data_IF_621994522556
#
_entry.id   IF_621994522556
#
_cell.length_a   1.000
_cell.length_b   1.000
_cell.length_c   1.000
_cell.angle_alpha   90.00
_cell.angle_beta   90.00
_cell.angle_gamma   90.00
#
_symmetry.space_group_name_H-M   'P 1'
#
loop_
_entity.id
_entity.type
_entity.pdbx_description
1 polymer ?
#
# COMPACT_ATOMS: atom_id res chain seq x y z
N UNK A 1 1.50 -7.62 18.02
CA UNK A 1 1.61 -6.30 16.84
C UNK A 1 1.22 -6.81 16.40
N UNK A 2 0.05 -5.58 16.12
CA UNK A 2 -1.69 -5.55 14.51
C UNK A 2 -0.84 -6.24 13.59
N UNK A 3 -1.67 -7.10 12.52
CA UNK A 3 -1.32 -6.80 11.75
C UNK A 3 -1.14 -5.94 10.85
N UNK A 4 0.10 -5.74 9.73
CA UNK A 4 -0.14 -4.51 9.18
C UNK A 4 -0.58 -4.47 7.69
N UNK A 5 -1.61 -5.51 7.39
CA UNK A 5 -2.67 -6.09 6.23
C UNK A 5 -3.65 -5.63 7.29
N UNK A 6 -4.86 -4.90 6.60
CA UNK A 6 -6.75 -5.25 6.71
C UNK A 6 -7.23 -5.56 5.76
N UNK A 7 -8.05 -6.23 5.55
CA UNK A 7 -8.89 -6.55 4.39
C UNK A 7 -10.68 -5.81 4.68
N UNK A 8 -11.06 -5.46 3.84
CA UNK A 8 -12.47 -4.52 3.98
C UNK A 8 -12.96 -5.45 1.95
N UNK A 9 -13.94 -6.66 2.14
CA UNK A 9 -14.36 -6.99 1.41
C UNK A 9 -13.05 -7.51 0.32
N UNK A 10 -13.29 -6.96 -1.04
CA UNK A 10 -12.27 -7.28 -1.93
C UNK A 10 -11.15 -6.50 -2.33
N UNK A 11 -10.66 -5.61 -1.09
CA UNK A 11 -9.87 -4.38 -0.77
C UNK A 11 -8.59 -5.12 0.01
N UNK A 12 -7.64 -4.84 0.26
CA UNK A 12 -6.61 -4.86 1.31
C UNK A 12 -5.70 -3.55 1.53
N UNK A 13 -5.46 -3.02 2.75
CA UNK A 13 -5.09 -2.17 3.12
C UNK A 13 -4.20 -2.62 4.05
N UNK A 14 -2.67 -2.28 3.38
CA UNK A 14 -1.56 -2.41 4.60
C UNK A 14 -0.92 -1.35 4.67
N UNK A 15 -0.65 -1.43 6.23
CA UNK A 15 -0.16 0.13 6.82
C UNK A 15 0.51 -0.02 7.99
N UNK A 16 2.07 0.50 7.15
CA UNK A 16 3.45 0.94 8.05
C UNK A 16 2.93 2.03 8.84
N UNK A 17 3.80 1.99 10.42
CA UNK A 17 3.32 3.78 10.78
C UNK A 17 4.81 3.61 11.80
N UNK A 18 4.60 4.71 11.73
CA UNK A 18 6.07 5.02 13.19
C UNK A 18 6.08 6.53 14.31
N UNK A 19 6.19 6.46 14.83
CA UNK A 19 5.62 7.31 16.19
C UNK A 19 6.74 8.36 15.83
N UNK A 20 7.55 8.73 15.05
CA UNK A 20 9.08 9.46 14.62
C UNK A 20 8.61 11.50 14.64
N UNK A 21 9.28 11.81 14.33
CA UNK A 21 9.06 13.14 14.01
C UNK A 21 8.31 13.58 13.12
N UNK A 22 7.86 12.82 11.89
CA UNK A 22 7.10 13.24 10.86
C UNK A 22 7.91 13.48 9.67
N UNK A 23 6.95 13.92 8.80
CA UNK A 23 7.34 14.91 7.42
C UNK A 23 7.43 16.02 7.70
N UNK A 24 8.19 16.81 6.68
CA UNK A 24 8.10 18.38 6.88
C UNK A 24 6.93 18.45 6.02
N UNK A 25 6.43 19.89 6.67
CA UNK A 25 5.18 20.45 6.67
C UNK A 25 4.44 20.33 5.22
N UNK A 26 5.55 20.87 4.22
CA UNK A 26 5.64 20.71 2.83
C UNK A 26 6.02 19.56 1.82
N UNK A 27 6.23 18.53 2.63
CA UNK A 27 6.88 17.58 2.00
C UNK A 27 5.85 17.10 0.86
N UNK A 28 6.59 16.90 -0.45
CA UNK A 28 5.80 15.89 -1.28
C UNK A 28 5.99 14.80 -2.03
N UNK A 29 5.63 13.79 -1.67
CA UNK A 29 6.18 12.33 -2.38
C UNK A 29 6.78 12.03 -3.83
N UNK A 30 6.33 12.81 -4.78
CA UNK A 30 6.26 12.77 -6.09
C UNK A 30 7.56 14.00 -6.67
N UNK A 31 7.54 15.38 -5.44
CA UNK A 31 9.06 15.94 -5.58
C UNK A 31 10.04 15.94 -5.25
N UNK A 32 10.02 15.33 -3.31
CA UNK A 32 11.03 15.13 -2.36
C UNK A 32 11.30 13.73 -2.10
N UNK A 33 10.67 13.01 -2.89
CA UNK A 33 10.83 11.29 -2.68
C UNK A 33 11.82 11.16 -3.08
N UNK A 34 12.95 10.18 -2.62
CA UNK A 34 13.87 9.61 -3.80
C UNK A 34 13.66 8.60 -4.05
N UNK A 35 14.60 7.29 -4.32
CA UNK A 35 14.23 5.97 -5.23
C UNK A 35 13.34 5.17 -4.51
N UNK A 36 13.34 5.34 -2.86
CA UNK A 36 12.35 4.24 -2.51
C UNK A 36 11.32 4.68 -2.30
N UNK A 37 10.73 5.79 -2.75
CA UNK A 37 9.17 6.68 -2.74
C UNK A 37 8.68 6.03 -4.01
N UNK A 38 9.48 6.55 -5.18
CA UNK A 38 9.38 5.96 -6.73
C UNK A 38 9.13 4.45 -6.65
N UNK A 39 9.43 3.84 -5.46
CA UNK A 39 9.60 1.87 -6.01
C UNK A 39 7.83 2.10 -4.90
N UNK A 40 7.80 2.61 -4.12
CA UNK A 40 6.37 2.25 -3.67
C UNK A 40 4.88 2.70 -4.21
N UNK A 41 5.45 3.92 -4.95
CA UNK A 41 4.42 4.43 -5.65
C UNK A 41 3.89 3.64 -6.93
N UNK A 42 4.93 3.09 -7.43
CA UNK A 42 5.15 1.72 -8.91
C UNK A 42 4.60 0.50 -8.81
N UNK A 43 5.34 0.29 -7.11
CA UNK A 43 4.42 -0.86 -7.20
C UNK A 43 2.78 -1.07 -6.85
N UNK A 44 2.58 0.27 -5.53
CA UNK A 44 1.07 0.36 -5.78
C UNK A 44 0.60 0.67 -6.45
N UNK A 45 0.66 0.77 -7.89
CA UNK A 45 0.29 1.04 -9.10
C UNK A 45 0.64 -0.39 -10.03
N UNK A 46 1.54 -1.10 -9.89
CA UNK A 46 1.30 -2.12 -10.54
C UNK A 46 0.35 -3.61 -10.01
N UNK A 47 0.20 -3.13 -8.67
CA UNK A 47 -0.84 -3.82 -7.98
C UNK A 47 -2.61 -3.02 -8.16
N UNK A 48 -2.69 -2.16 -9.06
CA UNK A 48 -4.07 -1.45 -9.06
C UNK A 48 -4.57 -0.68 -8.28
N UNK A 49 -3.53 -0.32 -7.07
CA UNK A 49 -3.56 0.02 -6.14
C UNK A 49 -3.29 1.89 -6.13
N UNK A 50 -3.05 2.56 -4.71
CA UNK A 50 -3.07 3.91 -4.23
C UNK A 50 -1.96 3.95 -3.37
N UNK A 51 -0.78 4.80 -3.19
CA UNK A 51 -0.32 4.93 -2.22
C UNK A 51 -1.07 6.41 -1.50
N UNK A 52 -0.69 6.17 0.07
CA UNK A 52 -1.13 7.26 1.04
C UNK A 52 -0.44 7.23 1.81
N UNK A 53 0.15 8.72 2.19
CA UNK A 53 1.03 9.33 3.30
C UNK A 53 0.25 10.08 3.84
N UNK A 54 0.70 9.86 4.84
CA UNK A 54 0.37 11.19 6.49
C UNK A 54 1.52 11.61 7.37
N UNK A 55 1.76 12.79 7.15
CA UNK A 55 2.77 13.15 8.55
C UNK A 55 2.64 13.72 9.55
N UNK A 56 1.06 13.65 9.92
CA UNK A 56 0.58 14.66 10.97
C UNK A 56 1.04 14.30 12.38
N UNK A 57 1.16 12.63 12.64
CA UNK A 57 1.45 11.82 14.00
C UNK A 57 2.44 10.49 13.45
N UNK A 58 3.54 11.56 13.27
CA UNK A 58 4.79 10.69 13.30
C UNK A 58 4.65 10.29 11.49
N UNK A 59 4.87 9.28 10.87
CA UNK A 59 4.66 8.89 9.73
C UNK A 59 3.92 7.64 9.39
N UNK A 60 2.85 7.74 8.71
CA UNK A 60 1.83 6.54 8.65
C UNK A 60 1.55 6.46 6.70
N UNK A 61 2.25 5.25 6.35
CA UNK A 61 2.34 4.94 4.57
C UNK A 61 1.47 3.93 4.87
N UNK A 62 0.54 4.08 3.79
CA UNK A 62 -0.43 3.46 3.48
C UNK A 62 -0.74 2.45 1.95
N UNK A 63 -0.90 1.51 1.73
CA UNK A 63 -1.02 0.79 0.18
C UNK A 63 -2.60 0.19 0.28
N UNK A 64 -3.68 1.21 -0.57
CA UNK A 64 -4.58 0.41 -0.78
C UNK A 64 -4.95 -0.40 -2.08
N UNK A 65 -5.35 -1.29 -2.32
CA UNK A 65 -5.05 -2.37 -3.39
C UNK A 65 -6.17 -3.24 -3.56
N UNK A 66 -7.15 -3.56 -4.58
CA UNK A 66 -7.81 -5.10 -4.74
C UNK A 66 -6.92 -5.92 -4.63
N UNK A 67 -7.77 -7.18 -3.96
CA UNK A 67 -7.88 -8.54 -3.84
C UNK A 67 -7.95 -9.37 -4.73
N UNK A 68 -7.60 -10.04 -5.44
CA UNK A 68 -8.05 -11.00 -6.50
C UNK A 68 -8.30 -12.03 -6.23
N UNK A 69 -9.73 -12.23 -5.31
CA UNK A 69 -10.59 -13.32 -5.58
C UNK A 69 -10.99 -14.20 -6.43
N UNK A 70 -9.88 -14.18 -7.73
CA UNK A 70 -9.95 -15.12 -8.41
C UNK A 70 -9.80 -16.77 -7.42
N UNK A 71 -10.67 -17.24 -7.00
CA UNK A 71 -10.37 -18.76 -6.72
C UNK A 71 -9.96 -19.12 -8.44
N UNK A 72 -8.89 -20.18 -8.04
CA UNK A 72 -7.92 -20.64 -9.34
C UNK A 72 -9.04 -21.52 -9.68
N UNK A 73 -9.84 -21.09 -10.97
CA UNK A 73 -10.87 -22.22 -11.67
C UNK A 73 -9.61 -23.10 -12.39
N UNK A 74 -9.11 -23.84 -11.11
CA UNK A 74 -7.65 -25.23 -11.83
C UNK A 74 -9.08 -26.00 -12.57
N UNK A 75 -8.95 -25.65 -14.29
CA UNK A 75 -9.97 -26.62 -14.85
C UNK A 75 -10.00 -28.19 -14.24
N UNK A 76 -10.76 -28.80 -14.04
CA UNK A 76 -10.96 -29.93 -13.93
C UNK A 76 -10.67 -30.92 -14.92
N UNK A 77 -9.05 -31.32 -14.88
CA UNK A 77 -8.77 -32.39 -15.77
C UNK A 77 -9.94 -32.98 -16.72
N UNK A 78 -11.19 -32.75 -17.45
CA UNK A 78 -11.64 -33.95 -17.86
C UNK A 78 -10.41 -34.47 -18.98
N UNK A 79 -10.78 -35.78 -18.34
CA UNK A 79 -9.55 -37.13 -19.54
C UNK A 79 -9.50 -37.56 -20.45
#
# INVERSE_FOLDING_TARGET
MSSPIMQDGDTANLVVADDGVGLPPDFDPERDGKLGMELMINLAGQLGGRLEIDGSDGVRIGVRFPLDNSETDVPLDES
#
